data_IF_561843345757
#
_entry.id   IF_561843345757
#
_cell.length_a   1.000
_cell.length_b   1.000
_cell.length_c   1.000
_cell.angle_alpha   90.00
_cell.angle_beta   90.00
_cell.angle_gamma   90.00
#
_symmetry.space_group_name_H-M   'P 1'
#
loop_
_entity.id
_entity.type
_entity.pdbx_description
1 polymer ?
#
# COMPACT_ATOMS: atom_id res chain seq x y z
N UNK A 1 33.56 -29.19 91.06
CA UNK A 1 34.30 -28.42 90.39
C UNK A 1 33.30 -28.12 89.23
N UNK A 2 33.16 -26.68 89.18
CA UNK A 2 32.14 -26.30 87.89
C UNK A 2 32.71 -25.87 86.94
N UNK A 3 32.68 -25.90 85.66
CA UNK A 3 33.47 -25.65 84.53
C UNK A 3 32.36 -24.38 84.08
N UNK A 4 33.25 -23.12 83.63
CA UNK A 4 31.62 -22.28 82.81
C UNK A 4 32.51 -22.19 81.37
N UNK A 5 31.36 -21.87 80.97
CA UNK A 5 31.63 -22.28 79.54
C UNK A 5 31.58 -20.52 79.21
N UNK A 6 32.53 -20.04 78.89
CA UNK A 6 32.26 -18.53 78.07
C UNK A 6 32.04 -19.01 76.33
N UNK A 7 30.84 -18.26 76.19
CA UNK A 7 30.45 -18.24 74.92
C UNK A 7 30.99 -16.97 73.99
N UNK A 8 31.77 -16.72 73.38
CA UNK A 8 32.01 -15.41 72.33
C UNK A 8 31.26 -15.08 71.35
N UNK A 9 30.94 -14.68 71.28
CA UNK A 9 29.87 -13.97 69.92
C UNK A 9 30.50 -13.14 69.37
N UNK A 10 30.67 -13.92 67.84
CA UNK A 10 31.38 -13.32 66.89
C UNK A 10 30.34 -12.75 65.62
N UNK A 11 30.51 -11.21 66.08
CA UNK A 11 29.30 -10.64 65.15
C UNK A 11 29.77 -10.35 63.35
N UNK A 12 29.44 -11.02 62.61
CA UNK A 12 29.61 -10.82 61.26
C UNK A 12 28.58 -9.77 60.59
N UNK A 13 29.38 -8.44 61.16
CA UNK A 13 28.56 -7.38 59.99
C UNK A 13 28.84 -7.82 58.52
N UNK A 14 27.77 -8.26 57.91
CA UNK A 14 27.89 -8.10 56.64
C UNK A 14 27.17 -7.23 55.37
N UNK A 15 28.50 -6.53 55.01
CA UNK A 15 28.62 -5.40 53.86
C UNK A 15 27.49 -5.71 52.72
N UNK A 16 26.20 -5.08 52.94
CA UNK A 16 24.86 -5.51 51.46
C UNK A 16 25.43 -4.61 50.47
N UNK A 17 26.62 -4.99 49.53
CA UNK A 17 26.43 -4.38 48.05
C UNK A 17 25.41 -4.37 47.12
N UNK A 18 24.57 -3.56 47.27
CA UNK A 18 23.25 -3.16 46.85
C UNK A 18 24.07 -3.10 45.41
N UNK A 19 23.75 -4.34 44.32
CA UNK A 19 24.03 -4.24 43.07
C UNK A 19 22.74 -3.53 42.49
N UNK A 20 22.52 -2.30 42.18
CA UNK A 20 21.53 -1.50 41.77
C UNK A 20 21.30 -2.24 39.89
N UNK A 21 20.63 -3.31 40.01
CA UNK A 21 20.07 -3.86 38.97
C UNK A 21 19.49 -2.47 38.29
N UNK A 22 20.02 -1.73 37.24
CA UNK A 22 19.39 -1.05 36.18
C UNK A 22 18.86 -2.37 35.52
N UNK A 23 16.97 -2.03 35.74
CA UNK A 23 16.02 -2.97 34.22
C UNK A 23 16.18 -2.00 33.55
N UNK A 24 17.14 -2.39 31.98
CA UNK A 24 16.99 -1.63 30.86
C UNK A 24 15.84 -2.03 30.54
N UNK A 25 14.62 -1.65 30.33
CA UNK A 25 13.48 -2.02 30.08
C UNK A 25 13.68 -2.00 28.47
N UNK A 26 13.61 -3.26 27.59
CA UNK A 26 13.60 -3.02 26.47
C UNK A 26 12.51 -2.66 25.88
N UNK A 27 12.66 -1.29 25.13
CA UNK A 27 11.72 -0.71 24.94
C UNK A 27 10.85 -1.54 23.10
N UNK A 28 10.12 -2.11 23.69
CA UNK A 28 9.50 -2.64 23.33
C UNK A 28 8.59 -2.58 21.57
N UNK A 29 9.20 -2.89 20.24
CA UNK A 29 9.31 -2.21 19.09
C UNK A 29 8.07 -2.02 18.86
N UNK A 30 7.97 -0.82 18.39
CA UNK A 30 6.40 -0.09 17.59
C UNK A 30 5.38 -1.64 16.99
N UNK A 31 4.47 -1.60 17.23
CA UNK A 31 3.73 -2.81 16.40
C UNK A 31 4.05 -2.13 15.03
N UNK A 32 4.65 -3.25 13.91
CA UNK A 32 4.78 -3.37 12.22
C UNK A 32 3.30 -2.14 11.79
N UNK A 33 3.61 -1.43 10.61
CA UNK A 33 1.90 -1.21 10.05
C UNK A 33 1.44 -2.10 9.36
N UNK A 34 0.30 -2.38 8.70
CA UNK A 34 -0.68 -3.80 8.22
C UNK A 34 -0.81 -2.79 7.11
N UNK A 35 -0.72 -3.48 6.00
CA UNK A 35 -1.08 -3.53 4.75
C UNK A 35 -1.60 -4.80 4.07
N UNK A 36 -3.43 -4.14 3.76
CA UNK A 36 -4.14 -5.03 3.05
C UNK A 36 -4.02 -5.20 1.30
N UNK A 37 -3.08 -6.42 1.19
CA UNK A 37 -2.97 -6.21 -0.33
C UNK A 37 -4.28 -6.81 -0.58
N UNK A 38 -5.14 -6.03 -1.62
CA UNK A 38 -6.42 -6.58 -1.82
C UNK A 38 -6.43 -6.64 -3.60
N UNK A 39 -6.99 -8.05 -4.29
CA UNK A 39 -7.61 -7.76 -5.57
C UNK A 39 -9.08 -8.51 -5.30
N UNK A 40 -10.03 -8.19 -6.01
CA UNK A 40 -11.04 -9.19 -6.09
C UNK A 40 -11.30 -10.05 -7.81
N UNK A 41 -11.08 -10.85 -7.37
CA UNK A 41 -11.05 -12.13 -8.67
C UNK A 41 -12.04 -12.78 -8.97
N UNK A 42 -13.26 -12.66 -8.57
CA UNK A 42 -14.82 -12.96 -8.60
C UNK A 42 -15.29 -12.62 -10.01
N UNK A 43 -14.63 -11.22 -10.49
CA UNK A 43 -15.30 -10.31 -11.16
C UNK A 43 -14.63 -9.85 -12.62
N UNK A 44 -14.72 -9.64 -13.63
CA UNK A 44 -14.11 -9.29 -14.50
C UNK A 44 -13.39 -9.71 -15.20
N UNK A 45 -11.94 -9.48 -16.08
CA UNK A 45 -11.44 -9.76 -16.72
C UNK A 45 -9.78 -9.84 -15.63
N UNK A 46 -9.15 -11.03 -15.78
CA UNK A 46 -8.33 -11.07 -14.29
C UNK A 46 -7.30 -11.28 -14.89
N UNK A 47 -6.02 -10.41 -14.63
CA UNK A 47 -4.55 -10.45 -14.92
C UNK A 47 -3.74 -11.16 -14.02
N UNK A 48 -3.27 -12.29 -15.19
CA UNK A 48 -2.63 -13.31 -14.64
C UNK A 48 -1.59 -13.18 -13.77
N UNK A 49 -1.05 -11.90 -13.88
CA UNK A 49 -0.01 -11.15 -13.03
C UNK A 49 -0.32 -10.91 -11.08
N UNK A 50 -1.62 -11.05 -11.09
CA UNK A 50 -2.09 -10.55 -9.72
C UNK A 50 -1.70 -10.84 -8.96
N UNK A 51 -1.31 -12.32 -9.01
CA UNK A 51 -1.05 -13.43 -7.54
C UNK A 51 0.42 -12.92 -7.10
N UNK A 52 1.10 -12.44 -8.40
CA UNK A 52 3.06 -12.14 -8.79
C UNK A 52 3.05 -10.93 -8.08
N UNK A 53 2.53 -9.88 -8.44
CA UNK A 53 1.84 -8.71 -7.66
C UNK A 53 2.04 -9.07 -6.24
N UNK A 54 1.09 -8.89 -5.60
CA UNK A 54 0.47 -8.92 -4.70
C UNK A 54 1.91 -9.98 -3.49
N UNK A 55 1.94 -10.96 -4.30
CA UNK A 55 3.39 -11.89 -3.54
C UNK A 55 4.59 -10.80 -3.55
N UNK A 56 4.87 -10.29 -4.32
CA UNK A 56 6.13 -9.21 -4.40
C UNK A 56 5.81 -8.20 -3.42
N UNK A 57 4.78 -7.52 -2.98
CA UNK A 57 4.33 -6.52 -1.83
C UNK A 57 5.18 -7.10 -0.84
N UNK A 58 4.33 -8.53 -0.35
CA UNK A 58 4.43 -9.26 0.95
C UNK A 58 6.22 -9.81 1.30
N UNK A 59 6.44 -10.06 0.36
CA UNK A 59 8.16 -10.48 0.28
C UNK A 59 8.77 -8.99 0.61
N UNK A 60 8.38 -7.97 -0.70
CA UNK A 60 9.02 -6.62 0.16
C UNK A 60 8.96 -6.16 1.34
N UNK A 61 7.81 -6.54 2.09
CA UNK A 61 6.98 -6.03 3.34
C UNK A 61 7.88 -6.50 4.09
N UNK A 62 7.59 -8.26 4.55
CA UNK A 62 8.49 -8.66 5.17
C UNK A 62 9.86 -8.83 5.08
N UNK A 63 11.14 -8.97 3.87
CA UNK A 63 12.31 -8.66 4.05
C UNK A 63 12.65 -7.29 4.79
N UNK A 64 12.26 -6.18 4.31
CA UNK A 64 12.62 -4.90 4.87
C UNK A 64 12.02 -4.77 6.36
N UNK A 65 11.48 -5.69 6.70
CA UNK A 65 10.33 -5.39 8.24
C UNK A 65 9.81 -3.86 8.69
N UNK A 66 9.22 -3.19 6.93
CA UNK A 66 9.01 -2.47 7.01
C UNK A 66 7.22 -2.36 7.78
N UNK A 67 6.57 -3.11 7.24
CA UNK A 67 5.13 -3.74 7.10
C UNK A 67 4.82 -4.98 7.29
N UNK A 68 3.83 -5.47 7.52
CA UNK A 68 3.02 -6.76 7.28
C UNK A 68 2.19 -6.58 6.52
N UNK A 69 2.45 -7.66 5.17
CA UNK A 69 0.83 -7.59 4.42
C UNK A 69 -0.04 -8.88 4.61
N UNK A 70 -1.50 -8.15 4.17
CA UNK A 70 -2.24 -9.66 4.20
C UNK A 70 -2.95 -9.72 3.02
N UNK A 71 -2.66 -10.44 2.59
CA UNK A 71 -3.64 -10.96 1.01
C UNK A 71 -4.81 -10.88 1.17
N UNK A 72 -5.41 -10.53 0.20
CA UNK A 72 -7.12 -11.25 -0.08
C UNK A 72 -7.37 -10.66 -1.01
N UNK A 73 -8.41 -12.10 -1.99
CA UNK A 73 -8.61 -12.32 -3.38
C UNK A 73 -10.00 -12.30 -3.42
N UNK A 74 -10.70 -11.32 -1.87
CA UNK A 74 -12.39 -10.73 -2.13
C UNK A 74 -12.11 -9.70 -1.76
N UNK A 75 -13.85 -9.13 -1.46
CA UNK A 75 -14.24 -7.89 -0.84
C UNK A 75 -14.74 -7.69 0.61
N UNK A 76 -14.47 -9.03 1.33
CA UNK A 76 -15.22 -9.37 2.71
C UNK A 76 -14.16 -8.38 3.79
N UNK A 77 -13.16 -7.86 3.84
CA UNK A 77 -12.69 -7.40 4.51
C UNK A 77 -12.75 -5.98 4.17
N UNK A 78 -13.37 -5.23 3.40
CA UNK A 78 -13.63 -4.11 3.30
C UNK A 78 -14.75 -3.72 3.56
N UNK A 79 -14.90 -3.65 5.47
CA UNK A 79 -15.48 -2.45 5.83
C UNK A 79 -15.32 -2.57 7.10
N UNK A 80 -15.71 -1.38 7.73
CA UNK A 80 -15.28 -1.27 9.44
C UNK A 80 -15.95 -1.87 10.40
N UNK A 81 -17.48 -2.62 9.67
CA UNK A 81 -17.91 -3.75 10.90
C UNK A 81 -17.25 -4.80 11.58
N UNK A 82 -17.56 -5.09 12.21
CA UNK A 82 -17.06 -6.67 12.63
C UNK A 82 -17.33 -7.52 11.69
N UNK A 83 -16.40 -9.02 11.86
CA UNK A 83 -16.66 -9.96 10.62
C UNK A 83 -16.66 -10.88 12.05
N UNK A 84 -17.78 -11.40 11.70
CA UNK A 84 -18.13 -13.03 12.77
C UNK A 84 -18.01 -14.38 12.05
N UNK A 85 -17.39 -14.90 12.15
CA UNK A 85 -18.31 -16.74 11.81
C UNK A 85 -18.09 -17.11 13.36
N UNK A 86 -19.95 -17.48 12.86
CA UNK A 86 -20.70 -18.48 13.95
C UNK A 86 -20.37 -19.45 13.66
N UNK A 87 -20.92 -20.66 14.62
CA UNK A 87 -20.86 -21.78 15.00
C UNK A 87 -21.32 -22.96 13.82
N UNK A 88 -21.62 -22.16 12.83
CA UNK A 88 -22.03 -23.03 11.49
C UNK A 88 -20.71 -22.79 10.83
N UNK A 89 -19.44 -22.74 10.85
CA UNK A 89 -18.26 -22.45 9.97
C UNK A 89 -17.41 -23.83 10.29
N UNK A 90 -18.19 -25.10 10.23
CA UNK A 90 -17.68 -26.44 10.53
C UNK A 90 -16.33 -26.36 11.94
N UNK A 91 -15.92 -25.11 12.47
CA UNK A 91 -15.26 -25.17 13.71
C UNK A 91 -16.28 -25.57 15.19
N UNK A 92 -15.49 -27.01 15.36
CA UNK A 92 -16.23 -27.10 16.38
C UNK A 92 -16.29 -26.80 18.25
N UNK A 93 -15.55 -26.14 18.12
CA UNK A 93 -15.49 -24.93 19.41
C UNK A 93 -17.06 -24.07 19.95
N UNK A 94 -17.69 -23.92 18.83
CA UNK A 94 -19.03 -22.99 18.99
C UNK A 94 -18.64 -21.73 19.65
N UNK A 95 -17.43 -21.09 19.40
CA UNK A 95 -16.57 -20.14 19.43
C UNK A 95 -16.94 -19.38 18.65
N UNK A 96 -17.08 -17.88 18.41
CA UNK A 96 -17.12 -16.66 17.40
C UNK A 96 -15.59 -16.47 17.20
N UNK A 97 -15.03 -16.38 15.95
CA UNK A 97 -14.07 -15.51 15.52
C UNK A 97 -14.35 -14.26 14.89
N UNK A 98 -13.32 -13.35 15.40
CA UNK A 98 -13.12 -11.97 14.59
C UNK A 98 -12.87 -12.05 13.27
N UNK A 99 -12.65 -11.90 11.99
CA UNK A 99 -11.79 -11.92 10.86
C UNK A 99 -11.23 -10.65 10.83
N UNK A 100 -10.01 -9.92 10.16
CA UNK A 100 -9.79 -8.67 10.01
C UNK A 100 -10.91 -7.90 9.21
N UNK A 101 -10.95 -6.72 9.50
CA UNK A 101 -11.17 -5.31 8.35
C UNK A 101 -10.67 -4.31 8.69
N UNK A 102 -10.97 -3.60 7.74
CA UNK A 102 -10.29 -2.09 7.46
C UNK A 102 -9.39 -1.24 8.72
N UNK A 103 -10.43 -1.43 9.83
CA UNK A 103 -10.01 -0.93 11.43
C UNK A 103 -8.43 -1.49 11.76
N UNK A 104 -8.17 -2.76 11.39
CA UNK A 104 -6.66 -3.52 11.33
C UNK A 104 -5.95 -3.13 10.62
N UNK A 105 -5.96 -2.10 9.39
CA UNK A 105 -5.19 -2.13 8.33
C UNK A 105 -4.84 -0.81 8.61
N UNK A 106 -3.50 -0.20 8.11
CA UNK A 106 -2.81 1.23 7.71
C UNK A 106 -3.09 1.62 6.52
N UNK A 107 -2.56 0.93 5.50
CA UNK A 107 -2.63 1.52 4.11
C UNK A 107 -3.54 -0.08 3.24
N UNK A 108 -4.47 0.09 2.19
CA UNK A 108 -4.59 -0.73 1.07
C UNK A 108 -3.26 -0.74 0.15
N UNK A 109 -3.08 -1.88 -0.33
CA UNK A 109 -2.61 -1.54 -1.93
C UNK A 109 -3.75 -2.90 -2.74
N UNK A 110 -4.49 -1.78 -3.67
CA UNK A 110 -5.29 -2.35 -4.48
C UNK A 110 -4.97 -2.91 -6.15
N UNK A 111 -4.98 -4.11 -6.43
CA UNK A 111 -4.97 -4.14 -7.69
C UNK A 111 -6.40 -5.19 -8.13
N UNK A 112 -7.30 -4.27 -8.50
CA UNK A 112 -8.57 -4.80 -8.92
C UNK A 112 -8.65 -4.05 -10.55
N UNK A 113 -9.97 -5.03 -10.71
CA UNK A 113 -10.68 -5.16 -12.31
C UNK A 113 -11.69 -4.85 -12.41
N UNK A 114 -12.13 -3.69 -13.16
CA UNK A 114 -13.63 -3.64 -13.46
C UNK A 114 -14.44 -3.12 -12.40
N UNK A 115 -16.20 -3.73 -12.87
CA UNK A 115 -17.30 -3.50 -11.25
C UNK A 115 -17.21 -4.58 -10.73
N UNK A 116 -16.70 -4.37 -9.27
CA UNK A 116 -16.60 -5.21 -8.36
C UNK A 116 -17.71 -5.09 -7.26
N UNK A 117 -18.40 -6.15 -7.18
CA UNK A 117 -19.18 -5.69 -6.00
C UNK A 117 -18.96 -5.31 -4.82
N UNK A 118 -19.63 -4.00 -4.09
CA UNK A 118 -19.41 -3.59 -2.93
C UNK A 118 -20.77 -3.17 -2.84
N UNK A 119 -21.48 -3.61 -1.29
CA UNK A 119 -22.33 -2.67 -0.79
C UNK A 119 -21.90 -1.38 -0.42
N UNK A 120 -23.07 -0.60 -0.20
CA UNK A 120 -23.13 0.80 -0.10
C UNK A 120 -22.57 1.36 1.44
N UNK A 121 -22.39 0.46 2.26
CA UNK A 121 -21.81 0.61 3.46
C UNK A 121 -20.18 0.28 3.38
N UNK A 122 -20.05 -1.13 2.30
CA UNK A 122 -18.52 -1.14 2.12
C UNK A 122 -17.53 0.14 1.55
N UNK A 123 -18.91 0.31 0.35
CA UNK A 123 -18.04 1.91 -0.25
C UNK A 123 -17.62 2.90 0.60
N UNK A 124 -19.06 3.34 1.24
CA UNK A 124 -18.40 4.42 2.87
C UNK A 124 -17.31 4.16 3.58
N UNK A 125 -17.11 3.03 3.81
CA UNK A 125 -16.29 2.67 4.89
C UNK A 125 -14.81 3.02 4.08
N UNK A 126 -14.75 2.36 2.59
CA UNK A 126 -13.62 2.13 2.28
C UNK A 126 -13.32 3.84 1.61
N UNK A 127 -14.59 4.89 1.47
CA UNK A 127 -14.01 5.66 1.46
C UNK A 127 -13.60 6.93 2.45
N UNK A 128 -14.22 6.31 3.68
CA UNK A 128 -13.75 7.21 5.38
C UNK A 128 -12.90 6.53 5.71
N UNK A 129 -12.16 5.25 5.13
CA UNK A 129 -10.96 4.82 5.30
C UNK A 129 -9.92 5.71 4.79
N UNK A 130 -10.16 6.37 3.59
CA UNK A 130 -8.75 6.77 3.13
C UNK A 130 -8.67 8.42 3.57
N UNK A 131 -10.27 8.56 3.35
CA UNK A 131 -10.43 10.12 3.52
C UNK A 131 -10.55 11.13 4.84
N UNK A 132 -11.21 9.81 5.97
CA UNK A 132 -11.21 10.72 7.31
C UNK A 132 -10.20 10.04 8.41
N UNK A 133 -9.86 9.02 8.28
CA UNK A 133 -9.01 8.19 9.37
C UNK A 133 -7.94 7.89 8.63
N UNK A 134 -7.34 8.54 7.26
CA UNK A 134 -6.22 9.12 6.90
C UNK A 134 -5.17 7.81 6.19
N UNK A 135 -6.13 7.06 6.53
CA UNK A 135 -4.92 5.88 5.82
C UNK A 135 -4.49 5.94 4.42
N UNK A 136 -3.72 5.25 3.93
CA UNK A 136 -3.21 5.10 2.79
C UNK A 136 -3.75 4.23 2.03
N UNK A 137 -3.70 4.84 0.46
CA UNK A 137 -4.28 3.71 -0.71
C UNK A 137 -3.65 3.96 -1.87
N UNK A 138 -3.01 2.73 -1.83
CA UNK A 138 -1.45 2.77 -3.30
C UNK A 138 -2.22 1.92 -4.39
N UNK A 139 -2.59 2.20 -5.64
CA UNK A 139 -2.89 1.49 -6.88
C UNK A 139 -1.95 1.00 -7.60
N UNK A 140 -2.45 0.27 -8.37
CA UNK A 140 -1.48 -0.83 -9.19
C UNK A 140 -2.48 -1.21 -10.65
N UNK A 141 -1.99 -0.56 -11.64
CA UNK A 141 -2.12 -0.99 -12.80
C UNK A 141 -3.85 -1.24 -13.05
N UNK A 142 -4.37 -1.81 -13.40
CA UNK A 142 -5.48 -2.36 -13.93
C UNK A 142 -6.58 -1.88 -12.28
N UNK A 143 -6.27 -1.45 -11.43
CA UNK A 143 -7.28 -1.00 -10.19
C UNK A 143 -7.70 0.46 -10.45
N UNK A 144 -7.25 1.14 -11.98
CA UNK A 144 -8.26 2.43 -12.27
C UNK A 144 -9.25 2.22 -13.26
N UNK A 145 -9.36 0.92 -13.34
CA UNK A 145 -10.49 -0.07 -14.73
C UNK A 145 -11.76 0.01 -13.66
N UNK A 146 -11.38 -0.34 -12.58
CA UNK A 146 -12.65 -0.69 -11.00
C UNK A 146 -13.56 0.39 -10.91
N UNK A 147 -14.25 0.41 -10.61
CA UNK A 147 -15.52 1.00 -10.23
C UNK A 147 -15.97 2.44 -11.20
N UNK A 148 -16.03 1.96 -12.40
CA UNK A 148 -16.12 2.92 -13.19
C UNK A 148 -17.32 3.67 -13.48
N UNK A 149 -18.69 2.30 -12.55
CA UNK A 149 -19.36 3.28 -12.32
C UNK A 149 -19.94 4.60 -11.15
N UNK A 150 -18.67 3.94 -10.23
CA UNK A 150 -18.86 4.69 -8.63
C UNK A 150 -17.80 6.03 -9.29
N UNK A 151 -18.45 6.94 -9.41
CA UNK A 151 -17.70 8.62 -9.78
C UNK A 151 -16.78 8.96 -8.47
N UNK A 152 -16.77 8.60 -7.23
CA UNK A 152 -16.42 9.11 -6.05
C UNK A 152 -14.92 8.14 -5.95
N UNK A 153 -15.07 6.95 -6.50
CA UNK A 153 -13.78 5.99 -6.68
C UNK A 153 -12.81 6.73 -7.62
N UNK A 154 -12.84 7.30 -8.56
CA UNK A 154 -12.12 8.03 -9.78
C UNK A 154 -11.60 9.36 -9.28
N UNK A 155 -12.32 9.86 -8.46
CA UNK A 155 -12.30 11.41 -7.97
C UNK A 155 -11.11 11.36 -6.64
N UNK A 156 -11.17 10.24 -5.80
CA UNK A 156 -9.80 9.31 -4.99
C UNK A 156 -8.60 9.09 -5.72
N UNK A 157 -8.85 8.46 -6.78
CA UNK A 157 -7.77 8.66 -7.89
C UNK A 157 -6.88 9.35 -8.45
N UNK A 158 -8.05 10.77 -8.78
CA UNK A 158 -7.13 11.85 -9.56
C UNK A 158 -7.60 11.52 -10.61
N UNK A 159 -8.21 10.53 -11.63
CA UNK A 159 -8.39 10.11 -12.95
C UNK A 159 -9.09 8.96 -12.91
N UNK A 160 -9.82 8.55 -14.17
CA UNK A 160 -9.92 7.58 -14.46
C UNK A 160 -9.89 6.72 -15.78
N UNK A 161 -9.68 5.16 -15.75
CA UNK A 161 -8.98 4.98 -16.95
C UNK A 161 -10.07 5.21 -17.82
N UNK A 162 -9.79 5.52 -19.64
CA UNK A 162 -10.05 5.42 -20.49
C UNK A 162 -9.72 4.52 -21.39
N UNK A 163 -8.63 4.40 -21.98
CA UNK A 163 -8.43 3.18 -23.08
C UNK A 163 -7.09 2.58 -22.70
N UNK A 164 -6.29 1.64 -23.37
CA UNK A 164 -4.93 1.23 -23.64
C UNK A 164 -4.86 0.86 -25.14
N UNK A 165 -4.75 1.99 -25.98
CA UNK A 165 -4.63 2.66 -26.96
C UNK A 165 -3.44 1.34 -27.97
N UNK A 166 -2.13 1.66 -27.40
CA UNK A 166 -0.98 0.92 -27.45
C UNK A 166 -0.76 -0.41 -27.55
N UNK A 167 -2.13 -1.12 -26.71
CA UNK A 167 -2.22 -2.70 -25.87
C UNK A 167 -0.42 -2.56 -24.96
N UNK A 168 0.19 -3.75 -24.85
CA UNK A 168 1.16 -3.84 -24.62
C UNK A 168 2.20 -3.88 -25.87
N UNK A 169 3.26 -2.86 -25.40
CA UNK A 169 3.92 -1.79 -26.51
C UNK A 169 5.32 -1.58 -25.40
N UNK A 170 6.45 -1.31 -26.09
CA UNK A 170 7.53 -0.66 -25.65
C UNK A 170 7.38 0.84 -25.64
N UNK A 171 7.71 1.63 -24.54
CA UNK A 171 8.05 3.14 -24.52
C UNK A 171 8.71 3.06 -23.70
N UNK A 172 8.94 4.92 -23.64
CA UNK A 172 10.08 5.51 -22.70
C UNK A 172 8.99 5.97 -22.12
N UNK A 173 9.24 5.61 -20.22
CA UNK A 173 8.73 6.44 -19.37
C UNK A 173 9.81 7.57 -18.94
N UNK A 174 9.38 9.13 -18.47
CA UNK A 174 10.42 9.92 -18.01
C UNK A 174 10.01 10.44 -16.35
N UNK A 175 10.76 10.29 -16.30
CA UNK A 175 10.62 10.65 -14.39
C UNK A 175 10.56 12.46 -14.03
N UNK A 176 9.71 12.65 -13.57
CA UNK A 176 9.13 14.47 -13.30
C UNK A 176 9.35 14.62 -11.78
N UNK A 177 9.55 14.39 -11.22
CA UNK A 177 9.83 14.16 -9.65
C UNK A 177 10.73 13.66 -8.78
N UNK A 178 11.72 13.66 -9.09
CA UNK A 178 13.19 12.63 -8.05
C UNK A 178 12.85 12.75 -6.31
N UNK A 179 12.24 13.53 -6.92
CA UNK A 179 12.58 14.07 -5.02
C UNK A 179 11.21 13.61 -4.33
N UNK A 180 10.38 13.00 -4.99
CA UNK A 180 9.01 12.12 -4.34
C UNK A 180 9.68 10.84 -3.50
N UNK A 181 9.30 10.00 -2.64
CA UNK A 181 10.01 9.20 -1.65
C UNK A 181 9.93 7.90 -3.09
N UNK A 182 8.78 7.97 -3.54
CA UNK A 182 8.59 6.67 -4.39
C UNK A 182 9.36 6.95 -5.82
N UNK A 183 9.84 7.56 -6.20
CA UNK A 183 10.60 7.99 -7.06
C UNK A 183 11.92 8.51 -6.59
N UNK A 184 13.10 8.39 -5.42
CA UNK A 184 14.01 8.64 -5.41
C UNK A 184 15.09 7.81 -5.64
N UNK A 185 14.72 6.38 -6.23
CA UNK A 185 15.45 5.89 -6.75
C UNK A 185 15.14 5.13 -8.16
N UNK A 186 14.47 5.86 -9.17
CA UNK A 186 14.03 5.65 -10.55
C UNK A 186 14.71 6.15 -11.34
N UNK A 187 14.93 5.57 -11.82
CA UNK A 187 16.03 6.09 -13.10
C UNK A 187 15.26 7.53 -13.78
N UNK A 188 15.94 8.28 -14.63
CA UNK A 188 15.50 9.22 -14.95
C UNK A 188 14.79 9.28 -16.08
N UNK A 189 14.83 7.71 -16.78
CA UNK A 189 14.24 7.41 -17.80
C UNK A 189 14.60 5.83 -17.77
N UNK A 190 13.41 5.48 -18.10
CA UNK A 190 13.30 3.71 -18.09
C UNK A 190 12.44 3.70 -19.56
N UNK A 191 12.97 2.47 -20.21
CA UNK A 191 12.21 1.98 -21.78
C UNK A 191 11.85 1.11 -20.16
N UNK A 192 10.60 0.29 -21.14
CA UNK A 192 9.74 -0.43 -20.49
C UNK A 192 8.45 -1.18 -21.95
N UNK A 193 8.48 -2.15 -21.45
CA UNK A 193 7.25 -2.96 -22.30
C UNK A 193 6.24 -3.59 -21.15
N UNK A 194 5.03 -2.28 -21.44
CA UNK A 194 3.83 -3.17 -20.51
C UNK A 194 2.47 -2.68 -21.39
N UNK A 195 1.44 -2.50 -20.52
CA UNK A 195 0.43 -2.27 -21.51
C UNK A 195 -0.13 -0.98 -20.46
N UNK A 196 -0.23 0.25 -21.94
CA UNK A 196 -0.30 1.61 -21.19
C UNK A 196 -1.71 2.19 -21.72
N UNK A 197 -2.10 2.72 -20.38
CA UNK A 197 -2.98 2.94 -20.34
C UNK A 197 -3.00 5.19 -20.67
N UNK A 198 -4.33 5.29 -21.53
CA UNK A 198 -4.31 6.84 -21.49
C UNK A 198 -5.93 7.02 -20.44
N UNK A 199 -6.02 8.03 -20.50
CA UNK A 199 -6.78 8.47 -18.84
C UNK A 199 -8.06 9.86 -19.37
N UNK A 200 -9.12 9.46 -18.70
CA UNK A 200 -10.02 10.28 -18.65
C UNK A 200 -10.30 11.24 -17.51
N UNK A 201 -11.30 12.28 -17.18
CA UNK A 201 -11.55 13.35 -16.10
C UNK A 201 -9.94 13.48 -15.04
N UNK A 202 -8.73 13.72 -16.00
CA UNK A 202 -7.55 13.30 -15.04
C UNK A 202 -7.10 14.77 -15.56
N UNK A 203 -6.70 15.37 -14.42
CA UNK A 203 -6.13 17.09 -14.25
C UNK A 203 -4.54 17.10 -13.70
N UNK A 204 -3.62 17.68 -13.79
CA UNK A 204 -2.56 17.86 -12.86
C UNK A 204 -3.00 18.48 -12.04
N UNK A 205 -3.58 19.72 -11.96
CA UNK A 205 -3.72 20.75 -10.85
C UNK A 205 -4.61 20.01 -9.78
N UNK A 206 -4.95 18.45 -9.83
CA UNK A 206 -5.80 17.61 -8.55
C UNK A 206 -4.60 16.95 -8.11
N UNK A 207 -3.68 16.71 -9.13
CA UNK A 207 -2.55 15.99 -8.96
C UNK A 207 -1.34 15.38 -9.01
N UNK A 208 -0.37 15.54 -8.23
CA UNK A 208 1.07 15.56 -8.23
C UNK A 208 2.01 14.38 -9.07
N UNK A 209 1.87 14.25 -10.55
CA UNK A 209 2.42 13.53 -11.63
C UNK A 209 4.11 13.54 -11.07
N UNK A 210 4.40 12.14 -11.28
CA UNK A 210 5.75 11.89 -10.79
C UNK A 210 6.37 11.47 -11.88
N UNK A 211 5.72 10.12 -13.07
CA UNK A 211 6.53 10.59 -14.06
C UNK A 211 5.09 9.87 -15.37
N UNK A 212 5.56 10.37 -16.22
CA UNK A 212 4.62 10.00 -17.37
C UNK A 212 5.49 9.22 -19.13
N UNK A 213 5.11 8.75 -19.84
CA UNK A 213 5.13 8.31 -20.92
C UNK A 213 6.11 9.46 -21.90
N UNK A 214 7.02 8.92 -22.21
CA UNK A 214 7.44 9.82 -23.64
C UNK A 214 6.44 10.15 -25.36
N UNK A 215 6.05 10.98 -25.07
CA UNK A 215 5.04 10.81 -26.23
C UNK A 215 5.78 10.77 -27.51
N UNK A 216 7.01 11.11 -27.95
CA UNK A 216 7.79 10.63 -28.75
C UNK A 216 7.99 9.41 -29.23
N UNK A 217 7.82 7.81 -28.16
CA UNK A 217 7.86 6.52 -27.95
C UNK A 217 6.83 5.76 -28.82
N UNK A 218 5.50 6.70 -29.21
CA UNK A 218 4.31 6.28 -28.81
C UNK A 218 3.51 6.78 -30.03
N UNK A 219 2.99 6.22 -30.78
CA UNK A 219 2.04 6.20 -32.07
C UNK A 219 0.78 7.20 -31.57
N UNK A 220 0.52 8.21 -31.75
CA UNK A 220 -0.18 9.59 -31.38
C UNK A 220 -1.91 9.32 -32.34
N UNK A 221 -1.41 8.53 -33.52
CA UNK A 221 -2.63 8.23 -34.31
C UNK A 221 -2.94 6.85 -34.54
N UNK A 222 -2.88 6.34 -33.62
CA UNK A 222 -3.30 4.90 -33.30
C UNK A 222 -5.13 5.83 -32.94
N UNK A 223 -5.55 4.12 -32.97
CA UNK A 223 -7.33 4.76 -33.30
C UNK A 223 -8.12 4.78 -32.34
N UNK A 224 -7.69 4.78 -31.33
CA UNK A 224 -7.96 4.80 -29.57
C UNK A 224 -7.82 5.82 -28.86
N UNK A 225 -6.50 6.43 -29.87
CA UNK A 225 -6.16 7.55 -28.66
C UNK A 225 -6.92 8.80 -28.81
N UNK A 226 -7.08 9.20 -27.89
CA UNK A 226 -8.04 10.29 -27.57
C UNK A 226 -7.68 11.77 -26.89
N UNK A 227 -6.78 11.38 -26.33
CA UNK A 227 -5.80 12.91 -25.59
C UNK A 227 -5.15 13.12 -26.48
N UNK A 228 -5.10 14.43 -26.91
CA UNK A 228 -4.35 15.43 -27.88
C UNK A 228 -3.38 16.48 -27.53
N UNK A 229 -3.59 16.02 -25.96
CA UNK A 229 -2.61 17.10 -25.48
C UNK A 229 -1.08 16.16 -25.19
N UNK A 230 -0.51 15.23 -25.60
CA UNK A 230 0.45 14.58 -25.36
C UNK A 230 1.09 13.93 -23.75
N UNK A 231 -0.49 13.92 -23.02
CA UNK A 231 0.15 14.08 -21.62
C UNK A 231 -0.48 12.39 -21.12
N UNK A 232 0.47 11.77 -20.97
CA UNK A 232 0.40 10.25 -20.33
C UNK A 232 0.96 10.23 -19.50
N UNK A 233 0.29 10.57 -18.48
CA UNK A 233 0.93 10.09 -16.70
C UNK A 233 0.85 8.80 -16.60
N UNK A 234 1.92 8.40 -15.93
CA UNK A 234 1.85 6.71 -15.41
C UNK A 234 2.45 6.43 -13.75
N UNK A 235 2.70 7.92 -13.58
CA UNK A 235 2.48 7.34 -11.94
C UNK A 235 2.29 9.11 -11.19
N UNK A 236 1.73 9.03 -10.29
CA UNK A 236 0.91 10.04 -9.70
C UNK A 236 0.78 9.94 -8.31
N UNK A 237 0.87 10.86 -7.29
CA UNK A 237 -0.12 10.91 -5.74
C UNK A 237 -0.34 12.16 -5.25
N UNK A 238 -1.01 11.78 -4.12
CA UNK A 238 -2.20 13.27 -4.06
C UNK A 238 -2.35 12.84 -2.59
N UNK A 239 -3.35 13.96 -2.31
CA UNK A 239 -4.15 13.79 -0.98
C UNK A 239 -5.44 13.43 -1.53
N UNK A 240 -6.61 12.52 -0.73
CA UNK A 240 -8.08 12.71 0.03
C UNK A 240 -8.26 12.59 0.86
N UNK A 241 -9.12 13.94 1.06
CA UNK A 241 -8.78 14.09 2.61
C UNK A 241 -7.55 14.00 3.55
N UNK A 242 -7.83 13.24 4.40
CA UNK A 242 -6.46 13.31 5.39
C UNK A 242 -5.63 11.71 4.96
N UNK A 243 -5.77 11.20 3.93
CA UNK A 243 -5.44 10.13 3.54
C UNK A 243 -4.53 10.27 2.52
N UNK A 244 -3.51 9.77 2.29
CA UNK A 244 -2.27 9.64 1.09
C UNK A 244 -2.56 8.67 -0.10
N UNK A 245 -2.57 9.02 -1.16
CA UNK A 245 -3.15 8.08 -2.66
C UNK A 245 -2.24 7.95 -3.71
N UNK A 246 -2.01 6.84 -3.92
CA UNK A 246 -0.65 6.59 -5.15
C UNK A 246 -0.98 6.06 -5.89
N UNK A 247 -0.94 6.10 -7.06
CA UNK A 247 -1.45 5.39 -8.54
C UNK A 247 -0.38 5.35 -9.44
N UNK A 248 -0.24 3.99 -9.93
CA UNK A 248 0.69 3.67 -11.27
C UNK A 248 0.06 2.62 -12.12
N UNK A 249 0.03 3.32 -13.44
CA UNK A 249 -0.42 2.60 -14.49
C UNK A 249 0.52 1.18 -14.99
N UNK A 250 1.25 0.97 -14.13
CA UNK A 250 2.55 0.48 -14.47
C UNK A 250 2.13 -1.08 -13.95
N UNK A 251 2.51 -2.71 -14.57
CA UNK A 251 2.69 -3.66 -13.58
C UNK A 251 1.02 -4.56 -14.63
N UNK A 252 1.16 -4.72 -15.87
CA UNK A 252 0.72 -5.44 -16.38
C UNK A 252 0.94 -7.04 -16.60
N UNK A 253 1.91 -6.74 -16.86
CA UNK A 253 3.26 -8.03 -17.15
C UNK A 253 3.82 -8.50 -16.09
N UNK A 254 4.37 -9.98 -16.26
CA UNK A 254 5.24 -9.99 -14.69
C UNK A 254 6.37 -9.99 -14.67
N UNK A 255 7.04 -9.41 -15.74
CA UNK A 255 8.55 -9.17 -15.90
C UNK A 255 8.41 -7.81 -15.54
N UNK A 256 7.35 -6.98 -15.66
CA UNK A 256 7.36 -5.63 -14.80
C UNK A 256 7.66 -5.46 -13.17
N UNK A 257 6.84 -6.46 -12.80
CA UNK A 257 6.82 -6.93 -11.16
C UNK A 257 8.58 -7.43 -11.16
N UNK A 258 8.86 -7.91 -11.48
CA UNK A 258 10.30 -8.58 -11.77
C UNK A 258 11.23 -7.20 -11.49
N UNK A 259 11.04 -6.07 -12.34
CA UNK A 259 12.01 -4.88 -12.33
C UNK A 259 11.75 -4.68 -11.22
N UNK A 260 13.75 -4.16 -10.57
CA UNK A 260 14.06 -3.20 -9.00
C UNK A 260 13.26 -1.91 -9.62
N UNK A 261 13.53 -1.42 -10.56
CA UNK A 261 13.05 0.00 -10.03
C UNK A 261 11.33 0.23 -9.98
N UNK A 262 10.58 -0.54 -10.30
CA UNK A 262 9.34 -0.87 -10.35
C UNK A 262 8.26 -1.60 -8.62
N UNK A 263 9.42 -2.27 -8.27
CA UNK A 263 9.42 -2.88 -7.06
C UNK A 263 9.89 -1.63 -5.94
N UNK A 264 11.32 -1.10 -6.19
CA UNK A 264 11.13 -0.26 -5.49
C UNK A 264 10.06 1.09 -4.95
N UNK A 265 9.75 1.19 -6.39
CA UNK A 265 8.67 2.54 -6.64
C UNK A 265 7.55 2.11 -5.81
N UNK A 266 6.86 0.71 -5.91
CA UNK A 266 5.14 0.84 -5.00
C UNK A 266 6.12 0.48 -3.63
N UNK A 267 7.10 -0.41 -3.49
CA UNK A 267 7.28 -0.77 -2.04
C UNK A 267 7.75 1.10 -1.44
N UNK A 268 8.25 2.04 -1.97
CA UNK A 268 8.74 3.69 -1.45
C UNK A 268 7.02 4.07 -1.41
N UNK A 269 6.20 3.89 -2.40
CA UNK A 269 4.95 4.45 -2.31
C UNK A 269 3.98 3.95 -1.36
N UNK A 270 4.14 2.46 -0.99
CA UNK A 270 3.54 2.05 0.45
C UNK A 270 4.03 2.52 1.58
N UNK A 271 5.57 3.04 1.50
CA UNK A 271 6.45 3.53 3.10
C UNK A 271 5.60 4.87 3.32
N UNK A 272 5.32 5.59 2.18
CA UNK A 272 4.71 7.03 1.77
C UNK A 272 3.34 7.13 2.51
N UNK A 273 2.49 5.76 2.14
CA UNK A 273 1.50 5.97 2.22
C UNK A 273 0.41 5.71 3.81
N UNK A 274 1.67 5.01 4.57
CA UNK A 274 2.11 4.34 5.43
C UNK A 274 2.45 5.55 6.81
N UNK A 275 2.78 6.80 6.20
CA UNK A 275 3.40 7.30 7.19
C UNK A 275 5.17 7.06 7.34
N UNK A 276 5.45 6.33 6.81
CA UNK A 276 7.04 5.87 7.39
C UNK A 276 8.14 6.53 6.81
N UNK A 277 7.61 7.40 5.98
CA UNK A 277 8.54 8.20 5.04
C UNK A 277 7.79 9.85 4.86
N UNK A 278 8.82 10.51 4.94
CA UNK A 278 7.46 11.77 4.65
C UNK A 278 8.09 12.90 2.67
N UNK A 279 7.40 13.40 2.21
CA UNK A 279 8.35 14.38 1.47
C UNK A 279 8.89 15.38 2.58
N UNK A 280 10.04 15.66 1.82
CA UNK A 280 10.45 17.78 2.35
C UNK A 280 9.64 18.64 2.28
N UNK A 281 9.41 18.94 3.53
CA UNK A 281 8.43 20.06 3.84
C UNK A 281 8.67 20.70 2.98
N UNK A 282 9.23 21.57 1.93
CA UNK A 282 9.41 22.28 0.43
C UNK A 282 8.38 21.76 -0.37
N UNK A 283 7.37 21.48 -0.36
CA UNK A 283 6.24 20.91 -0.71
C UNK A 283 5.00 20.77 -0.10
N UNK A 284 4.90 21.44 0.83
CA UNK A 284 3.74 22.06 1.25
C UNK A 284 2.98 22.80 0.99
N UNK A 285 2.48 23.14 0.22
CA UNK A 285 1.66 23.67 -0.53
C UNK A 285 0.14 23.50 -0.05
N UNK A 286 -0.69 24.86 0.20
CA UNK A 286 -1.92 24.79 1.02
C UNK A 286 -2.94 24.01 -0.43
#
# INVERSE_FOLDING_TARGET
>A
MRLRIVIVLVALTALHAGVGATSTRARQAAPRKRVLAWADVRYGYQHDVISHALATIERLGYESGAFDTFIRTDSQPITKKPITFGPNTGIATGESFLARNLRDFDAILFFGVREIELTPDQRSDLMSFVKEDGKGFVVAHSGITAFLSWPEFGEMLGGRFDQHPWNVTTAKIVLEDPKFPAMKKFPASLVLKDEHYQLKDFSRDRVHVLARLDPATLDLKAPLVHRTDGDFPVAWARMHGKGRVFYSTLGHLPEVWDNPAIQRMYFEALRWALRLVDEDDARKKP
#
